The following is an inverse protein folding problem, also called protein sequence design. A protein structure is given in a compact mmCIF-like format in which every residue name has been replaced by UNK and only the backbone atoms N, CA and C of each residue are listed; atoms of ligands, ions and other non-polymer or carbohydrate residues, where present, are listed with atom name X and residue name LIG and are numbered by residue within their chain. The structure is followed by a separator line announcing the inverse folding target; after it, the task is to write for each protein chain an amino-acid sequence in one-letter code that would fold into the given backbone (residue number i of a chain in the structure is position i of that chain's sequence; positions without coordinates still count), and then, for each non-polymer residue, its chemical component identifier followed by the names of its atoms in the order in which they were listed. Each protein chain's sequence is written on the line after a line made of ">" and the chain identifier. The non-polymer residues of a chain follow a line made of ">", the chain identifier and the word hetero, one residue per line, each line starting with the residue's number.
data_IF_572303911438
#
_entry.id   IF_572303911438
#
_cell.length_a   1.000
_cell.length_b   1.000
_cell.length_c   1.000
_cell.angle_alpha   90.00
_cell.angle_beta   90.00
_cell.angle_gamma   90.00
#
_symmetry.space_group_name_H-M   'P 1'
#
loop_
_entity.id
_entity.type
_entity.pdbx_description
1 polymer ?
#
# COMPACT_ATOMS: atom_id res chain seq x y z
N UNK A 1 -2.11 6.91 47.61
CA UNK A 1 -3.34 6.92 46.75
C UNK A 1 -2.27 6.16 45.66
N UNK A 2 -3.08 5.28 45.15
CA UNK A 2 -2.37 4.08 44.06
C UNK A 2 -3.40 4.46 42.68
N UNK A 3 -3.20 4.86 41.56
CA UNK A 3 -3.39 4.90 40.75
C UNK A 3 -3.61 3.82 39.76
N UNK A 4 -4.36 2.70 39.87
CA UNK A 4 -4.50 1.47 39.00
C UNK A 4 -5.59 2.33 37.55
N UNK A 5 -4.31 2.43 36.64
CA UNK A 5 -5.29 2.08 35.10
C UNK A 5 -6.22 1.42 35.23
N UNK A 6 -7.18 1.97 35.13
CA UNK A 6 -8.42 1.16 34.46
C UNK A 6 -9.02 0.46 33.59
N UNK A 7 -9.21 -0.51 32.63
CA UNK A 7 -9.49 -0.96 31.26
C UNK A 7 -8.58 -0.79 30.45
N UNK A 8 -8.26 -1.66 30.06
CA UNK A 8 -7.51 -2.41 29.25
C UNK A 8 -8.47 -3.61 28.90
N UNK A 9 -9.67 -3.35 28.15
CA UNK A 9 -10.76 -4.10 27.89
C UNK A 9 -9.76 -5.11 27.17
N UNK A 10 -10.30 -6.70 27.94
CA UNK A 10 -9.95 -7.68 26.97
C UNK A 10 -10.49 -7.67 25.42
N UNK A 11 -9.50 -8.05 24.80
CA UNK A 11 -9.69 -7.94 22.93
C UNK A 11 -10.61 -9.52 22.97
N UNK A 12 -11.60 -8.60 22.57
CA UNK A 12 -12.76 -9.52 21.30
C UNK A 12 -12.60 -10.16 20.79
N UNK A 13 -12.95 -11.51 21.04
CA UNK A 13 -12.43 -13.10 20.23
C UNK A 13 -12.96 -12.76 18.93
N UNK A 14 -13.74 -11.85 18.31
CA UNK A 14 -13.82 -11.82 17.00
C UNK A 14 -12.54 -10.90 16.37
N UNK A 15 -11.84 -10.46 16.97
CA UNK A 15 -10.60 -9.84 16.36
C UNK A 15 -9.63 -10.75 15.63
N UNK A 16 -9.10 -12.05 17.03
CA UNK A 16 -8.63 -12.93 16.36
C UNK A 16 -8.86 -13.54 14.93
N UNK A 17 -10.05 -13.89 14.54
CA UNK A 17 -10.88 -14.59 13.54
C UNK A 17 -9.94 -13.58 12.38
N UNK A 18 -10.54 -12.37 12.25
CA UNK A 18 -9.68 -11.47 11.16
C UNK A 18 -8.41 -11.34 10.82
N UNK A 19 -7.71 -11.26 11.61
CA UNK A 19 -6.05 -11.37 11.59
C UNK A 19 -5.79 -12.71 11.02
N UNK A 20 -6.44 -13.74 11.41
CA UNK A 20 -6.11 -14.83 10.71
C UNK A 20 -6.82 -14.97 9.39
N UNK A 21 -7.75 -14.42 8.70
CA UNK A 21 -8.10 -14.45 7.01
C UNK A 21 -7.51 -13.62 6.79
N UNK A 22 -7.10 -12.30 7.34
CA UNK A 22 -6.21 -11.30 6.63
C UNK A 22 -4.23 -11.62 6.02
N UNK A 23 -4.24 -12.59 6.96
CA UNK A 23 -2.70 -13.43 7.03
C UNK A 23 -2.61 -14.18 5.85
N UNK A 24 -3.32 -15.20 5.82
CA UNK A 24 -4.26 -16.11 4.97
C UNK A 24 -4.12 -15.45 3.19
N UNK A 25 -5.05 -14.39 3.41
CA UNK A 25 -5.41 -13.74 1.90
C UNK A 25 -4.14 -12.92 1.62
N UNK A 26 -3.35 -12.56 2.52
CA UNK A 26 -1.79 -12.03 2.14
C UNK A 26 -1.10 -13.00 1.78
N UNK A 27 -0.94 -14.30 2.24
CA UNK A 27 -0.53 -15.40 1.74
C UNK A 27 -0.57 -15.67 0.56
N UNK A 28 -1.68 -15.97 0.19
CA UNK A 28 -2.46 -16.42 -1.03
C UNK A 28 -2.13 -15.55 -2.02
N UNK A 29 -1.84 -14.25 -1.96
CA UNK A 29 -1.77 -13.15 -2.72
C UNK A 29 -0.41 -13.19 -3.39
N UNK A 30 0.62 -13.25 -2.11
CA UNK A 30 2.33 -13.59 -2.85
C UNK A 30 2.40 -14.22 -3.19
N UNK A 31 1.73 -15.55 -3.31
CA UNK A 31 1.90 -16.89 -4.22
C UNK A 31 1.30 -16.36 -5.10
N UNK A 32 0.47 -15.97 -5.49
CA UNK A 32 -0.32 -15.82 -6.69
C UNK A 32 0.20 -14.82 -7.67
N UNK A 33 1.34 -13.54 -6.98
CA UNK A 33 1.42 -12.66 -7.71
C UNK A 33 2.99 -12.67 -7.88
N UNK A 34 4.21 -13.84 -7.93
CA UNK A 34 5.50 -14.31 -7.98
C UNK A 34 5.93 -14.05 -8.81
N UNK A 35 5.52 -14.08 -9.86
CA UNK A 35 5.70 -13.97 -12.20
C UNK A 35 5.95 -12.34 -11.61
N UNK A 36 4.48 -11.88 -11.11
CA UNK A 36 4.44 -10.19 -11.44
C UNK A 36 5.23 -9.70 -10.86
N UNK A 37 6.01 -10.09 -9.29
CA UNK A 37 6.72 -9.76 -8.28
C UNK A 37 8.13 -9.69 -8.79
N UNK A 38 8.70 -10.69 -9.75
CA UNK A 38 9.55 -10.85 -10.62
C UNK A 38 10.01 -9.75 -11.76
N UNK A 39 8.84 -9.72 -12.80
CA UNK A 39 8.73 -8.97 -13.78
C UNK A 39 8.64 -7.45 -13.56
N UNK A 40 8.54 -7.09 -12.21
CA UNK A 40 7.90 -5.85 -11.91
C UNK A 40 9.98 -5.03 -10.84
N UNK A 41 10.33 -6.24 -10.42
CA UNK A 41 11.51 -6.35 -9.56
C UNK A 41 12.60 -5.45 -10.48
N UNK A 42 13.00 -6.45 -11.61
CA UNK A 42 13.76 -6.66 -12.95
C UNK A 42 13.38 -5.23 -14.14
N UNK A 43 12.01 -4.69 -14.17
CA UNK A 43 11.36 -4.05 -15.31
C UNK A 43 11.88 -2.18 -14.49
N UNK A 44 11.57 -2.42 -12.72
CA UNK A 44 11.59 -1.00 -12.09
C UNK A 44 13.47 -0.73 -11.69
N UNK A 45 14.52 -2.07 -11.46
CA UNK A 45 15.43 -2.05 -11.52
C UNK A 45 15.91 -1.76 -13.16
N UNK A 46 15.39 -2.11 -14.47
CA UNK A 46 16.55 -1.39 -15.32
C UNK A 46 15.48 -0.01 -15.55
N UNK A 47 14.68 0.95 -15.25
CA UNK A 47 13.82 1.83 -15.00
C UNK A 47 14.99 2.73 -14.78
N UNK A 48 15.42 2.24 -13.32
CA UNK A 48 16.20 2.86 -12.58
C UNK A 48 17.48 3.08 -13.02
N UNK A 49 18.38 2.10 -13.81
CA UNK A 49 19.30 1.78 -14.31
C UNK A 49 19.43 2.94 -15.73
N UNK A 50 18.59 2.69 -16.38
CA UNK A 50 17.95 4.11 -17.81
C UNK A 50 18.01 5.01 -17.75
N UNK A 51 17.27 5.30 -16.36
CA UNK A 51 17.11 6.66 -15.68
C UNK A 51 18.44 7.67 -15.44
N UNK A 52 19.70 7.27 -14.74
CA UNK A 52 20.68 7.29 -14.01
C UNK A 52 21.68 7.74 -15.20
N UNK A 53 21.53 6.93 -16.29
CA UNK A 53 22.65 7.04 -17.73
C UNK A 53 23.73 6.30 -17.13
N UNK A 54 24.98 6.29 -18.15
CA UNK A 54 26.17 5.81 -18.44
C UNK A 54 26.92 6.40 -17.31
N UNK A 55 27.16 7.01 -16.80
CA UNK A 55 27.48 8.29 -16.12
C UNK A 55 28.30 7.53 -14.93
N UNK A 56 29.81 7.72 -14.83
CA UNK A 56 30.35 7.10 -13.54
C UNK A 56 30.36 7.47 -12.43
N UNK A 57 29.60 8.83 -12.02
CA UNK A 57 28.89 9.35 -10.68
C UNK A 57 27.90 10.69 -10.71
N UNK A 58 26.98 9.67 -10.24
CA UNK A 58 25.44 10.01 -10.02
C UNK A 58 25.55 11.41 -9.21
N UNK A 59 24.74 12.71 -10.02
CA UNK A 59 24.29 13.35 -8.56
C UNK A 59 23.28 12.95 -8.34
N UNK A 60 22.81 14.04 -7.08
CA UNK A 60 21.49 13.75 -6.14
C UNK A 60 20.30 13.63 -6.95
N UNK A 61 20.82 14.64 -7.80
CA UNK A 61 19.60 14.62 -8.57
C UNK A 61 18.92 14.05 -9.68
N UNK A 62 20.04 12.77 -9.93
CA UNK A 62 20.17 12.00 -11.38
C UNK A 62 19.50 10.78 -10.30
N UNK A 63 19.84 10.61 -9.11
CA UNK A 63 19.46 9.51 -8.54
C UNK A 63 18.13 9.81 -7.86
N UNK A 64 17.73 10.95 -7.31
CA UNK A 64 16.08 11.26 -7.03
C UNK A 64 15.07 10.88 -8.58
N UNK A 65 15.61 11.04 -9.61
CA UNK A 65 14.86 11.29 -11.46
C UNK A 65 14.91 10.00 -11.21
N UNK A 66 16.27 8.78 -10.86
CA UNK A 66 15.99 7.85 -11.29
C UNK A 66 14.97 6.46 -10.42
N UNK A 67 14.75 7.10 -9.04
CA UNK A 67 14.15 6.48 -7.96
C UNK A 67 12.61 7.04 -8.27
N UNK A 68 11.87 8.44 -8.94
CA UNK A 68 11.24 8.81 -9.40
C UNK A 68 10.61 7.68 -10.53
N UNK A 69 11.20 7.38 -11.64
CA UNK A 69 10.93 6.75 -12.55
C UNK A 69 10.75 5.58 -12.06
N UNK A 70 11.52 4.61 -11.22
CA UNK A 70 11.57 3.46 -10.71
C UNK A 70 10.00 3.70 -10.02
N UNK A 71 9.60 4.45 -9.24
CA UNK A 71 8.37 4.18 -8.51
C UNK A 71 7.30 4.30 -9.21
N UNK A 72 7.39 5.16 -10.19
CA UNK A 72 6.21 5.51 -11.21
C UNK A 72 5.71 4.25 -12.40
N UNK A 73 6.70 3.69 -12.57
CA UNK A 73 6.64 2.32 -13.47
C UNK A 73 6.27 1.23 -12.08
N UNK A 74 6.16 0.89 -10.89
CA UNK A 74 5.80 -0.30 -9.99
C UNK A 74 4.54 0.17 -9.53
N UNK A 75 4.01 1.54 -9.51
CA UNK A 75 2.85 2.08 -9.06
C UNK A 75 1.71 1.44 -10.28
N UNK A 76 2.39 2.24 -11.82
CA UNK A 76 1.51 2.20 -12.95
C UNK A 76 1.09 0.44 -12.92
N UNK A 77 1.90 -0.36 -13.01
CA UNK A 77 2.10 -1.84 -13.36
C UNK A 77 1.04 -2.22 -12.17
N UNK A 78 1.50 -2.13 -10.79
CA UNK A 78 1.36 -2.90 -9.78
C UNK A 78 -0.32 -2.54 -9.23
N UNK A 79 -1.06 -1.19 -9.48
CA UNK A 79 -1.85 -0.61 -9.31
C UNK A 79 -3.09 -0.89 -10.58
N UNK A 80 -2.42 -1.53 -11.73
CA UNK A 80 -3.45 -1.92 -13.23
C UNK A 80 -4.69 -2.55 -12.49
N UNK A 81 -5.36 -2.83 -13.34
CA UNK A 81 -6.77 -3.72 -12.63
C UNK A 81 -6.13 -5.51 -12.87
N UNK A 82 -5.34 -5.73 -13.91
CA UNK A 82 -4.83 -7.23 -14.12
C UNK A 82 -4.49 -7.76 -12.24
N UNK A 83 -3.44 -6.66 -12.44
CA UNK A 83 -2.80 -6.52 -11.07
C UNK A 83 -3.63 -6.61 -9.85
N UNK A 84 -4.26 -5.84 -9.52
CA UNK A 84 -5.47 -5.74 -8.25
C UNK A 84 -6.44 -7.02 -8.61
N UNK A 85 -6.70 -7.24 -9.71
CA UNK A 85 -7.69 -8.40 -9.45
C UNK A 85 -6.23 -9.45 -9.41
N UNK A 86 -6.00 -9.75 -9.74
CA UNK A 86 -4.78 -11.09 -9.30
C UNK A 86 -4.32 -11.23 -7.94
N UNK A 87 -4.18 -9.94 -7.41
CA UNK A 87 -3.95 -9.62 -5.26
C UNK A 87 -4.96 -10.14 -4.86
N UNK A 88 -6.23 -9.70 -5.30
CA UNK A 88 -7.49 -9.76 -4.51
C UNK A 88 -8.33 -11.42 -4.98
N UNK A 89 -7.47 -12.37 -5.80
CA UNK A 89 -7.76 -13.51 -5.95
C UNK A 89 -9.33 -13.57 -6.70
N UNK A 90 -9.31 -12.10 -7.84
CA UNK A 90 -10.66 -12.26 -8.51
C UNK A 90 -11.50 -11.36 -7.82
N UNK A 91 -11.93 -10.97 -6.91
CA UNK A 91 -12.76 -10.49 -5.63
C UNK A 91 -13.11 -8.97 -6.34
N UNK A 92 -12.38 -8.52 -6.74
CA UNK A 92 -12.07 -6.72 -7.27
C UNK A 92 -12.48 -6.89 -8.64
N UNK A 93 -13.30 -6.96 -9.34
CA UNK A 93 -13.45 -7.17 -11.08
C UNK A 93 -13.50 -5.38 -11.73
N UNK A 94 -14.41 -4.76 -11.17
CA UNK A 94 -14.83 -2.99 -10.88
C UNK A 94 -13.85 -2.34 -11.03
N UNK A 95 -14.14 -1.62 -12.03
CA UNK A 95 -13.05 -0.45 -12.38
C UNK A 95 -13.21 0.52 -10.94
N UNK A 96 -14.51 1.04 -11.03
CA UNK A 96 -14.65 2.40 -9.95
C UNK A 96 -13.78 1.59 -8.27
N UNK A 97 -13.77 0.35 -7.99
CA UNK A 97 -13.53 -0.72 -6.78
C UNK A 97 -12.27 -0.75 -7.02
N UNK A 98 -11.39 -1.12 -8.57
CA UNK A 98 -10.04 -0.56 -8.35
C UNK A 98 -9.42 0.74 -8.12
N UNK A 99 -10.32 2.11 -8.60
CA UNK A 99 -9.79 3.28 -8.56
C UNK A 99 -9.42 3.58 -7.08
N UNK A 100 -10.86 3.82 -6.47
CA UNK A 100 -10.87 3.64 -4.70
C UNK A 100 -9.72 2.41 -3.90
N UNK A 101 -9.30 1.88 -4.08
CA UNK A 101 -8.04 1.29 -3.56
C UNK A 101 -6.86 1.50 -4.18
N UNK A 102 -6.94 1.91 -5.43
CA UNK A 102 -5.66 2.69 -5.70
C UNK A 102 -5.75 4.01 -5.00
N UNK A 103 -6.66 4.94 -5.01
CA UNK A 103 -6.20 6.13 -3.77
C UNK A 103 -5.78 5.62 -2.22
N UNK A 104 -6.49 4.90 -1.89
CA UNK A 104 -6.38 4.54 -0.46
C UNK A 104 -5.27 4.05 -0.49
N UNK A 105 -4.34 3.46 -1.04
CA UNK A 105 -3.12 2.89 -1.56
C UNK A 105 -2.21 3.91 -1.46
N UNK A 106 -2.57 4.91 -2.33
CA UNK A 106 -1.68 5.59 -2.10
C UNK A 106 -1.03 6.93 -1.35
N UNK A 107 -2.27 7.19 -0.61
CA UNK A 107 -2.21 7.48 0.68
C UNK A 107 -1.77 7.01 1.80
N UNK A 108 -1.67 5.76 1.82
CA UNK A 108 -0.80 5.02 3.20
C UNK A 108 0.73 4.23 2.29
N UNK A 109 0.92 3.68 1.39
CA UNK A 109 1.91 2.95 1.08
C UNK A 109 3.17 3.84 0.93
N UNK A 110 3.98 3.50 2.00
CA UNK A 110 5.62 3.97 2.41
C UNK A 110 6.11 4.44 0.86
N UNK A 111 6.97 5.39 1.28
CA UNK A 111 7.96 5.87 -0.62
C UNK A 111 9.12 4.58 -0.74
N UNK A 112 8.83 4.58 -1.76
CA UNK A 112 10.30 3.60 -1.93
C UNK A 112 11.63 4.32 -1.79
N UNK A 113 12.46 4.22 -0.94
CA UNK A 113 13.66 4.60 -0.56
C UNK A 113 15.17 3.70 -1.16
N UNK A 114 15.70 4.03 -2.24
CA UNK A 114 16.62 3.52 -2.27
C UNK A 114 17.97 4.27 -1.73
N UNK A 115 18.61 3.40 -1.01
CA UNK A 115 19.95 3.93 -0.25
C UNK A 115 20.65 4.53 -1.55
N UNK A 116 21.49 5.83 -1.27
CA UNK A 116 22.56 6.49 -2.04
C UNK A 116 23.55 5.28 -2.15
N UNK A 117 24.43 4.90 -3.58
CA UNK A 117 25.29 4.58 -3.42
C UNK A 117 26.45 4.33 -2.57
N UNK A 118 26.78 2.99 -1.80
CA UNK A 118 28.05 3.40 -1.02
C UNK A 118 28.87 4.10 -1.31
N UNK A 119 28.93 5.08 -1.27
CA UNK A 119 30.47 5.78 -1.68
C UNK A 119 31.70 5.04 -0.45
N UNK A 120 31.92 4.17 -0.93
CA UNK A 120 33.20 3.16 -0.32
C UNK A 120 34.45 4.22 -0.69
N UNK A 121 34.50 5.32 0.21
CA UNK A 121 35.86 6.06 0.77
C UNK A 121 36.48 5.41 2.16
N UNK A 122 36.04 4.26 2.45
CA UNK A 122 37.15 3.14 3.24
C UNK A 122 38.06 3.15 2.57
N UNK A 123 39.47 3.65 3.16
CA UNK A 123 40.49 3.17 2.06
C UNK A 123 40.43 1.35 2.29
N UNK A 124 40.66 0.47 1.21
CA UNK A 124 40.56 -1.09 1.33
C UNK A 124 41.51 -1.42 2.08
N UNK A 125 41.74 -1.87 3.18
CA UNK A 125 42.94 -2.45 4.33
C UNK A 125 44.27 -2.67 3.21
N UNK A 126 43.92 -3.04 2.12
CA UNK A 126 45.60 -3.22 1.16
C UNK A 126 46.09 -2.33 0.82
N UNK A 127 45.18 -0.61 0.70
CA UNK A 127 45.83 0.36 0.06
C UNK A 127 45.98 0.89 1.80
N UNK A 128 45.99 1.06 2.40
CA UNK A 128 46.02 1.43 3.65
C UNK A 128 48.11 0.48 4.28
N UNK A 129 47.96 -0.85 4.03
CA UNK A 129 48.88 -1.30 4.21
C UNK A 129 50.61 -1.01 3.18
N UNK A 130 50.09 -1.19 2.12
CA UNK A 130 50.92 -0.91 1.14
C UNK A 130 51.35 1.23 1.04
N UNK A 131 50.09 2.04 2.02
CA UNK A 131 50.73 3.21 2.31
C UNK A 131 51.35 3.26 3.20
N UNK A 132 51.07 2.29 4.17
CA UNK A 132 51.98 2.18 5.57
C UNK A 132 53.59 1.61 5.49
N UNK A 133 53.19 0.77 4.79
CA UNK A 133 54.70 0.29 3.74
C UNK A 133 55.77 1.11 2.88
N UNK A 134 55.01 1.87 2.19
CA UNK A 134 56.19 3.07 1.54
C UNK A 134 56.22 4.17 2.73
N UNK A 135 55.54 4.24 3.49
CA UNK A 135 55.92 5.72 4.60
C UNK A 135 56.43 4.62 5.23
N UNK A 136 57.00 4.02 5.75
CA UNK A 136 58.05 3.17 6.62
C UNK A 136 59.51 3.25 6.20
N UNK A 137 59.44 2.97 4.72
CA UNK A 137 60.57 2.75 3.64
C UNK A 137 61.25 4.29 3.53
N UNK A 138 60.54 5.58 3.27
CA UNK A 138 60.56 6.63 2.95
C UNK A 138 61.11 7.22 4.39
N UNK A 139 60.11 7.14 5.43
CA UNK A 139 60.38 7.15 7.01
C UNK A 139 62.11 6.88 7.23
N UNK A 140 61.94 5.56 7.05
CA UNK A 140 63.34 5.31 7.79
C UNK A 140 64.54 6.16 6.50
N UNK A 141 64.50 6.35 5.09
CA UNK A 141 65.61 6.66 4.56
C UNK A 141 66.00 8.46 5.20
N UNK A 142 64.66 9.25 5.19
CA UNK A 142 64.59 10.51 5.13
C UNK A 142 64.82 10.83 6.89
N UNK A 143 64.48 10.49 7.96
CA UNK A 143 64.45 10.63 9.04
C UNK A 143 66.05 9.99 10.04
N UNK A 144 66.53 9.06 9.35
CA UNK A 144 67.85 8.80 9.81
C UNK A 144 69.15 9.11 9.77
N UNK A 145 69.30 10.40 8.47
CA UNK A 145 70.07 11.27 8.12
C UNK A 145 69.78 12.45 8.92
N UNK A 146 68.59 13.00 9.25
CA UNK A 146 68.16 13.84 9.56
C UNK A 146 68.51 13.72 11.56
N UNK A 147 68.35 12.67 11.40
CA UNK A 147 69.10 12.58 13.82
C UNK A 147 69.97 12.48 13.80
N UNK A 148 71.12 11.82 12.34
CA UNK A 148 72.58 12.00 12.67
C UNK A 148 72.96 13.64 12.89
N UNK A 149 72.23 14.18 12.20
CA UNK A 149 72.49 15.60 11.99
C UNK A 149 72.40 16.72 13.04
N UNK A 150 71.39 15.74 13.88
CA UNK A 150 70.55 16.62 14.62
C UNK A 150 70.92 16.84 15.74
N UNK A 151 71.38 14.79 16.09
CA UNK A 151 71.52 14.63 17.74
C UNK A 151 72.63 13.46 17.76
N UNK A 152 73.18 13.47 16.82
CA UNK A 152 74.54 12.51 16.40
C UNK A 152 74.07 11.30 16.36
N UNK A 153 72.65 10.40 16.98
CA UNK A 153 72.43 9.62 17.18
C UNK A 153 71.51 8.77 15.88
N UNK A 154 72.36 7.79 15.59
CA UNK A 154 72.11 7.24 13.99
C UNK A 154 71.12 6.13 14.02
N UNK A 155 71.42 5.40 15.46
CA UNK A 155 70.62 4.24 15.68
C UNK A 155 68.93 4.62 16.18
N UNK A 156 68.78 5.78 17.12
CA UNK A 156 67.24 6.89 16.82
C UNK A 156 66.55 6.58 15.74
N UNK A 157 67.05 7.42 14.95
CA UNK A 157 66.66 7.65 13.28
C UNK A 157 66.12 6.27 12.32
N UNK A 158 66.88 5.10 12.63
CA UNK A 158 66.23 3.53 11.97
C UNK A 158 65.09 3.38 12.80
N UNK A 159 65.58 3.40 14.28
CA UNK A 159 64.29 2.25 15.12
C UNK A 159 63.01 3.09 15.09
N UNK A 160 62.80 4.32 14.64
CA UNK A 160 61.89 5.00 14.89
C UNK A 160 61.14 5.64 13.58
N UNK A 161 62.34 5.81 12.68
CA UNK A 161 61.60 6.42 11.28
C UNK A 161 60.58 5.41 10.70
N UNK A 162 61.06 4.08 10.63
CA UNK A 162 59.94 3.12 9.75
C UNK A 162 58.90 3.49 10.75
N UNK A 163 58.36 3.03 12.27
CA UNK A 163 57.01 3.74 12.78
C UNK A 163 56.40 4.94 12.13
N UNK A 164 56.86 5.98 12.94
CA UNK A 164 56.83 7.35 12.16
C UNK A 164 56.48 7.82 10.98
N UNK A 165 57.40 6.97 9.88
CA UNK A 165 56.80 6.93 8.62
C UNK A 165 55.53 6.25 8.11
N UNK A 166 55.47 5.25 8.74
CA UNK A 166 54.04 4.11 8.23
C UNK A 166 52.30 4.91 8.95
N UNK A 167 52.99 5.82 10.19
CA UNK A 167 51.87 5.98 10.94
C UNK A 167 51.63 7.35 9.84
N UNK A 168 51.98 8.48 9.76
CA UNK A 168 52.45 9.42 8.73
C UNK A 168 51.72 9.47 7.30
N UNK A 169 52.36 8.19 6.58
CA UNK A 169 51.81 7.79 5.32
C UNK A 169 50.15 7.41 5.45
N UNK A 170 49.95 6.85 6.68
CA UNK A 170 48.56 6.33 7.27
C UNK A 170 47.32 7.48 7.14
N UNK A 171 48.11 8.48 8.27
CA UNK A 171 47.45 9.73 8.60
C UNK A 171 47.29 10.32 7.10
N UNK A 172 48.03 10.61 6.01
CA UNK A 172 48.24 11.78 4.76
C UNK A 172 46.95 10.91 4.37
N UNK A 173 46.82 9.54 3.95
CA UNK A 173 46.38 8.80 3.13
C UNK A 173 44.93 8.73 3.33
N UNK A 174 44.39 8.86 4.57
CA UNK A 174 43.16 8.81 5.63
C UNK A 174 42.80 10.42 5.52
N UNK A 175 43.39 11.33 6.05
CA UNK A 175 43.66 12.75 5.83
C UNK A 175 43.22 13.46 4.32
N UNK A 176 43.49 12.75 3.07
CA UNK A 176 43.28 12.97 1.74
C UNK A 176 42.21 12.08 1.72
N UNK A 177 41.74 10.95 2.10
CA UNK A 177 40.96 10.50 1.60
C UNK A 177 39.56 11.16 1.93
N UNK A 178 39.75 11.99 3.03
CA UNK A 178 38.12 12.86 3.65
C UNK A 178 38.52 14.29 2.90
N UNK A 179 39.78 14.78 2.28
CA UNK A 179 39.54 15.84 1.28
C UNK A 179 39.62 15.75 0.29
N UNK A 180 38.48 15.94 -0.59
CA UNK A 180 38.24 16.19 -1.97
C UNK A 180 39.14 16.98 -2.93
N UNK A 181 39.94 18.15 -2.10
CA UNK A 181 40.80 19.50 -2.18
C UNK A 181 41.39 18.91 -2.95
N UNK A 182 42.31 17.64 -1.75
CA UNK A 182 43.55 17.28 -1.56
C UNK A 182 43.98 16.50 -2.94
N UNK A 183 42.61 15.61 -3.39
CA UNK A 183 42.95 14.58 -4.02
C UNK A 183 43.00 15.73 -5.66
N UNK A 184 42.20 16.72 -5.79
CA UNK A 184 42.52 17.03 -6.85
C UNK A 184 43.70 17.75 -7.33
N UNK A 185 44.02 18.38 -6.23
CA UNK A 185 45.64 19.05 -6.23
C UNK A 185 46.82 17.78 -6.79
N UNK A 186 46.64 16.62 -6.03
CA UNK A 186 47.10 15.58 -6.24
C UNK A 186 46.88 15.21 -7.63
N UNK A 187 45.81 14.62 -8.08
CA UNK A 187 45.38 14.21 -9.09
C UNK A 187 46.35 15.08 -10.36
N UNK A 188 45.90 16.91 -10.53
CA UNK A 188 46.66 17.44 -11.18
C UNK A 188 48.31 18.00 -10.83
N UNK A 189 48.90 17.52 -10.22
CA UNK A 189 50.21 17.25 -10.03
C UNK A 189 51.27 16.18 -10.10
N UNK A 190 50.07 15.02 -9.87
CA UNK A 190 50.79 13.65 -10.92
C UNK A 190 50.33 12.99 -11.81
N UNK A 191 49.11 13.55 -12.54
CA UNK A 191 48.84 13.22 -14.26
C UNK A 191 48.30 12.35 -14.02
N UNK A 192 48.37 11.45 -12.94
CA UNK A 192 46.77 10.56 -12.95
C UNK A 192 45.84 10.89 -13.21
N UNK A 193 45.06 10.48 -14.14
CA UNK A 193 44.03 10.88 -14.40
C UNK A 193 42.52 10.07 -13.53
N UNK A 194 41.79 10.73 -12.66
CA UNK A 194 41.40 10.33 -11.39
C UNK A 194 40.43 8.74 -12.37
N UNK A 195 40.82 7.86 -12.18
CA UNK A 195 39.93 6.79 -12.21
C UNK A 195 39.34 7.26 -10.76
N UNK A 196 38.53 7.58 -10.66
CA UNK A 196 37.53 7.73 -9.22
C UNK A 196 37.32 6.82 -8.66
N UNK A 197 37.47 6.53 -7.43
CA UNK A 197 37.05 4.98 -6.98
C UNK A 197 35.39 4.45 -7.39
N UNK A 198 35.96 3.27 -8.11
CA UNK A 198 34.92 2.49 -8.94
C UNK A 198 33.79 2.91 -8.83
N UNK A 199 32.70 3.85 -8.81
CA UNK A 199 31.25 3.18 -8.54
C UNK A 199 31.04 1.83 -9.07
N UNK A 200 30.67 0.80 -8.46
CA UNK A 200 30.48 -0.43 -8.30
C UNK A 200 28.86 -0.93 -9.07
N UNK A 201 28.34 -0.50 -10.16
CA UNK A 201 27.43 -1.11 -10.68
C UNK A 201 26.60 -2.13 -10.27
N UNK A 202 27.36 -2.74 -9.88
CA UNK A 202 26.69 -4.35 -9.34
C UNK A 202 26.48 -4.37 -8.24
N UNK A 203 27.37 -3.68 -7.65
CA UNK A 203 26.76 -3.78 -5.88
C UNK A 203 25.55 -2.83 -5.88
N UNK A 204 25.57 -1.53 -6.31
CA UNK A 204 24.46 -0.93 -6.13
C UNK A 204 23.15 -1.29 -6.69
N UNK A 205 23.28 -2.13 -8.06
CA UNK A 205 22.11 -2.53 -8.55
C UNK A 205 21.60 -3.81 -7.66
N UNK A 206 22.53 -4.69 -6.89
CA UNK A 206 21.92 -5.79 -5.89
C UNK A 206 20.86 -5.06 -4.60
N UNK A 207 21.80 -3.80 -4.08
CA UNK A 207 20.99 -3.01 -2.88
C UNK A 207 19.67 -2.42 -3.70
N UNK A 208 19.49 -2.01 -4.90
CA UNK A 208 18.44 -1.44 -5.54
C UNK A 208 17.23 -2.48 -5.83
N UNK A 209 17.67 -3.26 -6.12
CA UNK A 209 16.87 -4.99 -6.34
C UNK A 209 16.12 -5.03 -4.92
N UNK A 210 17.16 -4.91 -4.58
CA UNK A 210 16.60 -5.57 -2.89
C UNK A 210 15.66 -4.62 -2.24
N UNK A 211 16.08 -3.22 -2.37
CA UNK A 211 15.26 -2.53 -1.86
C UNK A 211 13.64 -2.04 -2.65
N UNK A 212 13.70 -2.63 -3.77
CA UNK A 212 12.38 -2.40 -4.82
C UNK A 212 11.58 -3.84 -4.26
N UNK A 213 12.85 -4.94 -3.86
CA UNK A 213 11.84 -6.51 -3.17
C UNK A 213 10.99 -6.03 -2.25
N UNK A 214 11.82 -5.28 -1.35
CA UNK A 214 11.08 -5.16 0.24
C UNK A 214 9.91 -4.16 0.43
N UNK A 215 10.48 -3.18 -0.80
CA UNK A 215 9.32 -2.46 -0.91
C UNK A 215 7.80 -3.01 -1.42
N UNK A 216 7.63 -4.19 -2.58
CA UNK A 216 7.13 -4.57 -3.17
C UNK A 216 6.01 -5.72 -2.47
N UNK A 217 6.70 -6.12 -1.41
CA UNK A 217 6.97 -7.66 -0.37
C UNK A 217 5.65 -6.31 0.36
N UNK A 218 6.31 -5.11 1.02
CA UNK A 218 5.06 -4.49 2.09
C UNK A 218 3.94 -4.00 1.15
N UNK A 219 4.08 -3.26 -0.78
CA UNK A 219 2.94 -2.83 -1.32
C UNK A 219 2.17 -3.87 -1.41
N UNK A 220 2.37 -5.14 -1.64
CA UNK A 220 1.90 -6.48 -2.30
C UNK A 220 0.30 -7.11 -0.46
N UNK A 221 1.67 -6.96 0.39
CA UNK A 221 0.45 -7.39 1.81
C UNK A 221 -0.34 -5.92 1.99
N UNK A 222 -0.12 -4.61 1.93
CA UNK A 222 -1.05 -3.81 1.90
C UNK A 222 -2.20 -3.78 0.97
N UNK A 223 -1.84 -3.99 -0.61
CA UNK A 223 -2.77 -3.76 -1.18
C UNK A 223 -3.87 -5.38 -1.06
N UNK A 224 -3.20 -6.31 -0.34
CA UNK A 224 -3.88 -7.79 -0.43
C UNK A 224 -5.00 -7.32 0.79
N UNK A 225 -4.59 -6.63 2.04
CA UNK A 225 -5.39 -6.29 3.12
C UNK A 225 -6.67 -5.83 2.89
N UNK A 226 -6.31 -4.02 2.18
CA UNK A 226 -7.24 -3.08 1.67
C UNK A 226 -8.03 -4.23 0.86
N UNK A 227 -7.95 -4.84 -0.58
CA UNK A 227 -8.83 -5.34 -0.89
C UNK A 227 -9.55 -6.37 -0.12
N UNK A 228 -9.04 -7.27 0.71
CA UNK A 228 -9.73 -7.71 1.90
C UNK A 228 -10.71 -6.93 2.79
N UNK A 229 -10.07 -5.89 3.25
CA UNK A 229 -10.86 -5.23 4.08
C UNK A 229 -12.37 -4.85 2.86
N UNK A 230 -12.03 -4.27 2.00
CA UNK A 230 -12.82 -4.04 1.27
C UNK A 230 -14.04 -4.91 0.68
N UNK A 231 -13.81 -6.00 0.38
CA UNK A 231 -14.83 -7.00 0.44
C UNK A 231 -15.74 -7.13 1.58
N UNK A 232 -14.52 -7.50 2.49
CA UNK A 232 -15.58 -7.46 4.06
C UNK A 232 -16.60 -6.16 4.43
N UNK A 233 -16.27 -5.06 3.80
CA UNK A 233 -17.04 -3.94 4.41
C UNK A 233 -18.36 -3.99 3.25
N UNK A 234 -18.39 -4.26 2.03
CA UNK A 234 -19.55 -4.23 0.93
C UNK A 234 -20.48 -5.79 1.57
N UNK A 235 -19.86 -6.59 2.75
CA UNK A 235 -20.54 -8.31 3.13
C UNK A 235 -20.77 -8.03 4.54
N UNK A 236 -20.38 -6.89 4.98
CA UNK A 236 -20.81 -6.86 6.57
C UNK A 236 -22.41 -6.84 7.16
N UNK A 237 -22.65 -8.15 7.65
CA UNK A 237 -24.07 -8.06 7.92
C UNK A 237 -23.74 -7.36 9.26
N UNK A 238 -23.30 -6.89 9.98
CA UNK A 238 -23.22 -5.86 11.18
C UNK A 238 -23.60 -4.74 10.69
N UNK A 239 -23.94 -3.38 9.33
CA UNK A 239 -24.48 -2.93 9.24
C UNK A 239 -25.89 -3.27 8.98
N UNK A 240 -26.31 -4.52 8.02
CA UNK A 240 -27.98 -5.31 8.18
C UNK A 240 -28.21 -5.28 9.41
N UNK A 241 -27.49 -5.80 10.26
CA UNK A 241 -28.08 -6.03 11.81
C UNK A 241 -28.09 -4.72 12.59
N UNK A 242 -27.13 -4.10 12.47
CA UNK A 242 -27.34 -2.68 13.04
C UNK A 242 -28.18 -1.64 12.41
N UNK A 243 -28.76 -1.66 11.17
CA UNK A 243 -30.22 -1.49 10.59
C UNK A 243 -31.85 -2.05 11.14
N UNK A 244 -31.19 -3.21 11.10
CA UNK A 244 -32.29 -4.14 11.98
C UNK A 244 -32.93 -3.88 13.26
N UNK A 245 -31.57 -3.97 14.27
CA UNK A 245 -31.58 -3.37 15.56
C UNK A 245 -32.45 -1.50 15.70
N UNK A 246 -31.72 -0.53 14.66
CA UNK A 246 -32.74 0.60 15.04
C UNK A 246 -34.30 -0.04 14.44
N UNK A 247 -34.10 -0.25 13.53
CA UNK A 247 -35.80 -0.51 13.07
C UNK A 247 -36.35 -1.40 13.93
N UNK A 248 -35.95 -1.88 14.96
CA UNK A 248 -36.72 -2.92 15.76
C UNK A 248 -37.17 -2.29 16.89
N UNK A 249 -35.77 -1.10 17.36
CA UNK A 249 -36.52 -0.39 18.15
C UNK A 249 -37.30 0.80 18.12
N UNK A 250 -37.60 1.09 16.81
CA UNK A 250 -38.62 2.11 16.44
C UNK A 250 -39.99 1.51 16.60
N UNK A 251 -39.90 -0.02 15.70
CA UNK A 251 -41.05 -0.60 15.61
C UNK A 251 -41.83 -1.01 17.28
N UNK A 252 -41.01 -1.32 18.42
CA UNK A 252 -40.74 -1.01 19.56
C UNK A 252 -41.60 -0.08 20.19
N UNK A 253 -41.24 1.39 19.58
CA UNK A 253 -41.49 2.66 20.17
C UNK A 253 -43.37 3.16 19.77
N UNK A 254 -42.94 2.58 18.37
CA UNK A 254 -43.94 2.46 17.57
C UNK A 254 -45.56 1.89 18.16
N UNK A 255 -45.06 0.83 18.88
CA UNK A 255 -45.83 -0.15 19.53
C UNK A 255 -46.52 0.85 21.12
N UNK A 256 -45.71 1.49 21.64
CA UNK A 256 -45.66 2.18 22.86
C UNK A 256 -46.31 3.32 22.75
N UNK A 257 -45.97 4.28 21.36
CA UNK A 257 -46.81 5.18 21.70
C UNK A 257 -48.53 5.51 21.32
N UNK A 258 -49.30 6.66 21.64
CA UNK A 258 -50.22 7.38 21.84
C UNK A 258 -51.38 7.39 20.34
N UNK A 259 -52.49 7.15 20.18
CA UNK A 259 -52.51 7.05 18.44
C UNK A 259 -52.87 8.46 18.09
N UNK A 260 -52.93 9.49 18.91
CA UNK A 260 -52.12 11.11 18.60
C UNK A 260 -51.32 11.44 18.07
N UNK A 261 -50.03 10.24 18.43
CA UNK A 261 -48.74 10.78 17.83
C UNK A 261 -48.23 9.28 17.33
N UNK A 262 -49.05 8.27 16.29
CA UNK A 262 -48.95 7.46 15.92
C UNK A 262 -48.25 7.70 14.47
N UNK A 263 -49.08 8.59 13.46
CA UNK A 263 -48.78 9.10 12.61
C UNK A 263 -47.23 9.23 12.55
N UNK A 264 -46.81 10.04 13.09
CA UNK A 264 -45.58 10.95 13.27
C UNK A 264 -44.25 9.99 13.41
N UNK A 265 -44.69 8.81 14.80
CA UNK A 265 -43.61 7.69 14.65
C UNK A 265 -43.98 6.76 13.48
N UNK A 266 -44.98 6.74 13.08
CA UNK A 266 -44.65 5.64 11.91
C UNK A 266 -43.97 6.62 10.66
N UNK A 267 -44.07 7.66 10.79
CA UNK A 267 -42.84 8.57 9.39
C UNK A 267 -41.65 8.39 9.66
N UNK A 268 -41.30 9.02 10.92
CA UNK A 268 -39.91 8.65 11.53
C UNK A 268 -39.21 6.95 11.03
N UNK A 269 -40.66 6.24 11.40
CA UNK A 269 -39.78 4.52 11.16
C UNK A 269 -39.14 4.15 10.06
N UNK A 270 -40.34 4.75 9.42
CA UNK A 270 -40.24 4.90 7.19
C UNK A 270 -39.16 5.29 6.66
N UNK A 271 -38.78 6.81 7.53
CA UNK A 271 -37.45 7.83 6.94
C UNK A 271 -36.16 6.83 7.42
N UNK A 272 -36.33 6.33 8.67
CA UNK A 272 -35.01 5.26 9.32
C UNK A 272 -35.13 4.40 8.32
N UNK A 273 -35.87 3.41 7.83
CA UNK A 273 -35.86 2.53 6.93
C UNK A 273 -35.35 3.22 5.72
N UNK A 274 -35.68 4.24 5.14
CA UNK A 274 -34.82 4.27 3.80
C UNK A 274 -33.81 4.79 3.97
N UNK A 275 -33.50 5.78 5.50
CA UNK A 275 -32.12 6.27 6.01
C UNK A 275 -30.98 4.98 5.85
N UNK A 276 -31.67 3.82 6.22
CA UNK A 276 -31.21 2.21 6.33
C UNK A 276 -30.79 1.54 5.21
N UNK A 277 -31.52 2.03 4.05
CA UNK A 277 -31.55 1.50 3.07
C UNK A 277 -32.12 0.47 1.78
N UNK A 278 -33.36 0.60 3.27
CA UNK A 278 -34.84 0.24 2.67
C UNK A 278 -35.19 1.14 1.17
N UNK A 279 -35.42 0.56 -0.18
CA UNK A 279 -36.37 1.22 -0.65
C UNK A 279 -37.62 1.01 -1.38
N UNK A 280 -38.53 1.56 -2.01
CA UNK A 280 -39.33 1.42 -2.65
C UNK A 280 -41.00 2.03 -1.07
N UNK A 281 -40.76 2.78 -0.44
CA UNK A 281 -40.70 3.27 0.65
C UNK A 281 -41.28 4.88 0.71
N UNK A 282 -41.11 5.07 -0.82
CA UNK A 282 -41.26 6.78 -1.10
C UNK A 282 -42.89 6.88 -1.34
N UNK A 283 -42.93 8.19 -0.75
CA UNK A 283 -44.43 8.87 -0.54
C UNK A 283 -45.17 8.76 1.00
N UNK A 284 -46.43 8.90 1.04
CA UNK A 284 -47.00 9.14 1.87
C UNK A 284 -47.53 8.05 2.41
N UNK A 285 -47.23 7.46 3.61
CA UNK A 285 -47.73 5.94 4.03
C UNK A 285 -49.39 5.87 3.66
N UNK A 286 -49.30 4.56 3.27
CA UNK A 286 -50.60 4.13 2.98
C UNK A 286 -51.97 4.15 3.54
N UNK A 287 -51.91 4.06 5.22
CA UNK A 287 -52.36 4.57 6.12
C UNK A 287 -52.99 6.16 6.68
N UNK A 288 -51.94 6.84 5.74
CA UNK A 288 -52.08 8.54 5.52
C UNK A 288 -53.31 8.75 4.27
N UNK A 289 -53.48 7.81 3.74
CA UNK A 289 -53.79 8.31 2.17
C UNK A 289 -55.30 8.12 2.12
N UNK A 290 -56.14 8.60 1.86
CA UNK A 290 -57.34 8.01 1.37
C UNK A 290 -57.02 6.93 0.77
N UNK A 291 -58.19 5.94 0.56
CA UNK A 291 -58.00 4.98 -0.02
C UNK A 291 -57.92 4.71 -2.06
N UNK A 292 -56.34 4.86 -2.25
CA UNK A 292 -55.78 5.38 -3.37
C UNK A 292 -56.03 4.04 -4.85
N UNK A 293 -57.35 4.25 -5.34
CA UNK A 293 -57.88 3.04 -6.07
C UNK A 293 -57.32 2.68 -7.34
N UNK A 294 -55.81 3.19 -7.32
CA UNK A 294 -54.90 3.23 -8.44
C UNK A 294 -53.64 2.11 -8.09
N UNK A 295 -54.59 0.48 -8.27
CA UNK A 295 -53.72 -0.30 -8.34
C UNK A 295 -52.57 -0.05 -9.49
N UNK A 296 -51.22 -0.55 -9.24
CA UNK A 296 -50.14 -0.77 -10.07
C UNK A 296 -50.35 -1.45 -10.62
N UNK A 297 -50.78 -1.32 -12.51
CA UNK A 297 -50.68 -2.63 -13.18
C UNK A 297 -49.51 -2.30 -13.65
N UNK A 298 -48.85 -3.55 -14.38
CA UNK A 298 -47.77 -3.32 -15.16
C UNK A 298 -47.94 -4.65 -15.70
N UNK A 299 -47.20 -4.41 -17.15
CA UNK A 299 -46.99 -5.41 -18.15
C UNK A 299 -45.93 -6.48 -17.24
N UNK A 300 -46.14 -7.75 -17.55
CA UNK A 300 -45.98 -8.72 -17.12
C UNK A 300 -44.11 -8.95 -17.77
N UNK A 301 -42.84 -9.29 -17.33
CA UNK A 301 -41.32 -9.25 -18.14
C UNK A 301 -40.91 -10.31 -17.47
N UNK A 302 -39.67 -10.88 -17.84
CA UNK A 302 -39.05 -12.33 -17.34
C UNK A 302 -37.94 -11.24 -16.32
N UNK A 303 -37.79 -10.25 -16.88
CA UNK A 303 -36.98 -9.57 -15.49
C UNK A 303 -37.94 -9.78 -14.47
N UNK A 304 -38.68 -9.39 -13.71
CA UNK A 304 -39.64 -9.45 -13.02
C UNK A 304 -40.11 -10.41 -11.90
N UNK A 305 -39.33 -11.95 -12.76
CA UNK A 305 -39.05 -12.91 -11.69
C UNK A 305 -38.63 -12.84 -10.99
N UNK A 306 -37.40 -11.98 -11.12
CA UNK A 306 -36.56 -11.89 -9.71
C UNK A 306 -37.04 -11.17 -8.74
N UNK A 307 -37.87 -10.32 -8.80
CA UNK A 307 -38.93 -9.25 -7.75
C UNK A 307 -40.04 -9.96 -7.47
N UNK A 308 -40.69 -10.24 -8.07
CA UNK A 308 -42.03 -10.91 -7.96
C UNK A 308 -42.60 -12.15 -7.93
N UNK A 309 -43.54 -12.85 -7.45
CA UNK A 309 -43.97 -14.21 -7.57
C UNK A 309 -45.19 -13.80 -8.06
N UNK A 310 -45.50 -14.73 -8.98
CA UNK A 310 -47.02 -14.67 -10.02
C UNK A 310 -47.65 -15.77 -9.43
N UNK A 311 -48.92 -14.95 -8.76
CA UNK A 311 -49.94 -15.96 -8.27
C UNK A 311 -50.56 -16.33 -10.06
N UNK A 312 -50.48 -17.63 -9.70
CA UNK A 312 -51.13 -18.66 -10.83
C UNK A 312 -50.30 -18.68 -12.15
N UNK A 313 -50.78 -18.84 -13.29
CA UNK A 313 -50.09 -18.67 -14.70
C UNK A 313 -50.32 -17.27 -15.32
N UNK A 314 -48.77 -16.82 -15.64
CA UNK A 314 -48.91 -15.26 -16.52
C UNK A 314 -47.68 -15.62 -17.25
N UNK A 315 -48.15 -15.32 -18.53
CA UNK A 315 -47.09 -15.65 -19.81
C UNK A 315 -46.66 -13.71 -19.64
N UNK A 316 -45.61 -13.76 -20.75
CA UNK A 316 -44.97 -12.26 -20.90
C UNK A 316 -45.75 -11.57 -21.80
N UNK A 317 -45.99 -10.33 -21.50
CA UNK A 317 -47.27 -9.52 -22.01
C UNK A 317 -48.03 -9.33 -20.68
N UNK A 318 -48.79 -10.24 -20.62
CA UNK A 318 -49.57 -10.30 -19.17
C UNK A 318 -49.81 -9.21 -19.01
N UNK A 319 -50.94 -8.49 -18.62
CA UNK A 319 -51.05 -7.65 -17.25
C UNK A 319 -51.55 -8.03 -15.99
N UNK A 320 -50.25 -7.30 -14.81
CA UNK A 320 -50.21 -7.97 -13.91
C UNK A 320 -51.24 -6.70 -12.87
N UNK A 321 -51.70 -6.82 -11.84
CA UNK A 321 -51.87 -5.96 -10.52
C UNK A 321 -50.94 -6.70 -9.53
N UNK A 322 -49.91 -5.34 -8.86
CA UNK A 322 -49.66 -5.57 -7.89
C UNK A 322 -49.97 -5.65 -6.86
N UNK A 323 -50.05 -7.01 -6.39
CA UNK A 323 -50.75 -7.25 -4.84
C UNK A 323 -50.01 -6.82 -3.61
N UNK A 324 -48.34 -7.26 -3.77
CA UNK A 324 -47.76 -6.87 -2.65
C UNK A 324 -46.41 -6.30 -3.39
N UNK A 325 -45.90 -5.27 -2.78
CA UNK A 325 -44.24 -4.81 -3.28
C UNK A 325 -43.42 -5.69 -2.96
N UNK A 326 -42.27 -5.59 -3.51
CA UNK A 326 -41.14 -6.94 -3.02
C UNK A 326 -40.67 -5.65 -1.86
N UNK A 327 -40.06 -5.89 -0.67
CA UNK A 327 -39.00 -5.65 0.30
C UNK A 327 -37.59 -5.85 -0.22
N UNK A 328 -37.14 -4.64 -0.57
CA UNK A 328 -35.73 -4.08 -1.56
C UNK A 328 -34.90 -3.70 0.02
N UNK A 329 -33.95 -3.79 0.11
CA UNK A 329 -32.84 -3.66 1.02
C UNK A 329 -31.21 -3.85 0.02
N UNK A 330 -30.99 -2.45 0.27
CA UNK A 330 -29.47 -2.07 -0.22
C UNK A 330 -29.53 -2.84 -2.23
N UNK A 331 -30.41 -2.73 -2.46
CA UNK A 331 -31.18 -3.32 -4.04
C UNK A 331 -30.97 -5.02 -3.65
N UNK A 332 -31.10 -5.17 -2.40
CA UNK A 332 -30.90 -6.65 -2.72
C UNK A 332 -32.51 -7.11 -2.56
N UNK A 333 -33.17 -7.83 -3.09
CA UNK A 333 -34.90 -8.27 -2.98
C UNK A 333 -34.56 -9.74 -1.44
N UNK A 334 -34.95 -8.54 -0.34
CA UNK A 334 -35.43 -9.45 0.63
C UNK A 334 -36.03 -10.22 0.97
N UNK A 335 -37.75 -9.76 0.26
CA UNK A 335 -38.82 -11.00 0.24
C UNK A 335 -39.65 -10.21 -1.52
N UNK A 336 -39.60 -11.25 -2.32
CA UNK A 336 -40.77 -10.90 -3.22
C UNK A 336 -41.61 -10.93 -3.02
N UNK A 337 -42.20 -9.61 -4.38
CA UNK A 337 -43.46 -8.81 -4.20
C UNK A 337 -44.06 -9.90 -4.38
N UNK A 338 -45.99 -9.88 -4.54
CA UNK A 338 -46.92 -11.13 -5.32
C UNK A 338 -47.57 -10.31 -6.58
N UNK A 339 -47.60 -10.85 -7.61
CA UNK A 339 -48.83 -9.81 -8.50
C UNK A 339 -49.72 -11.50 -8.74
N UNK A 340 -50.63 -10.68 -9.21
CA UNK A 340 -51.97 -11.29 -9.66
C UNK A 340 -52.35 -11.21 -10.85
N UNK A 341 -52.48 -11.93 -12.16
CA UNK A 341 -52.74 -11.64 -13.73
C UNK A 341 -54.35 -10.83 -13.72
N UNK A 342 -54.69 -9.81 -14.40
CA UNK A 342 -55.67 -9.35 -14.99
C UNK A 342 -56.53 -9.68 -15.54
N UNK A 343 -57.71 -10.32 -15.65
CA UNK A 343 -58.61 -11.09 -16.40
C UNK A 343 -59.05 -10.15 -17.10
N UNK A 344 -58.94 -9.71 -18.71
CA UNK A 344 -59.59 -9.02 -19.25
C UNK A 344 -61.19 -9.55 -19.41
N UNK A 345 -62.23 -8.41 -19.03
CA UNK A 345 -63.31 -8.61 -19.06
C UNK A 345 -63.93 -8.55 -20.56
N UNK A 346 -63.88 -9.64 -21.33
CA UNK A 346 -64.35 -9.61 -22.46
C UNK A 346 -66.03 -9.34 -22.49
#
# INVERSE_FOLDING_TARGET
>A
MKICPAGWGTPHPANYSFMLDVKEKILEAYAGTEKLRRDLINGATDQYFVSLGAGSSPTQAELDVAQAAARSLLRRELLSPASVSLVSGGSVTDERSTASVALIFDSIVRELLIPEPARHSAPKAYRLAVSAMIGAILGMVILTPLFRLAFEMRDVGLALGGPLGALLAVLIVHRLSRSSILLKLFGRVFGMAQRLPGYDRRSHERVVRTSIEQWLGLAISLLAALCSWRTRSQDTPADKESAFRKIAGLIYALHQTAPESLSVAADELIQQARNCGFEGLEGSPAFSSAPAGEQSVIAWTSDLLNKYEPFGHVAEGDKVRIERRPVVFDGEVMERGLVRKLRDKQ
#
